data_IF_603016210081
#
_entry.id   IF_603016210081
#
_cell.length_a   1.000
_cell.length_b   1.000
_cell.length_c   1.000
_cell.angle_alpha   90.00
_cell.angle_beta   90.00
_cell.angle_gamma   90.00
#
_symmetry.space_group_name_H-M   'P 1'
#
loop_
_entity.id
_entity.type
_entity.pdbx_description
1 polymer ?
#
# COMPACT_ATOMS: atom_id res chain seq x y z
N UNK A 1 -5.01 -30.45 -5.45
CA UNK A 1 -6.35 -29.42 -5.65
C UNK A 1 -6.78 -28.32 -4.92
N UNK A 2 -7.47 -27.88 -5.50
CA UNK A 2 -7.51 -26.47 -4.60
C UNK A 2 -9.36 -26.21 -4.67
N UNK A 3 -9.95 -26.35 -3.35
CA UNK A 3 -11.44 -26.80 -3.23
C UNK A 3 -11.74 -24.87 -2.59
N UNK A 4 -12.64 -24.59 -3.86
CA UNK A 4 -13.05 -22.94 -3.58
C UNK A 4 -14.43 -23.17 -3.52
N UNK A 5 -15.22 -22.92 -2.35
CA UNK A 5 -16.63 -23.25 -1.90
C UNK A 5 -17.00 -24.50 -2.19
N UNK A 6 -18.18 -24.95 -3.34
CA UNK A 6 -18.73 -26.48 -3.89
C UNK A 6 -17.35 -26.95 -4.89
N UNK A 7 -16.91 -26.32 -5.82
CA UNK A 7 -16.09 -26.49 -6.88
C UNK A 7 -14.47 -26.65 -6.51
N UNK A 8 -14.46 -28.26 -7.21
CA UNK A 8 -13.13 -28.84 -7.17
C UNK A 8 -12.41 -28.62 -7.91
N UNK A 9 -11.37 -27.75 -8.06
CA UNK A 9 -10.46 -27.23 -9.22
C UNK A 9 -8.71 -28.02 -9.32
N UNK A 10 -7.89 -28.52 -10.25
CA UNK A 10 -6.73 -28.90 -10.54
C UNK A 10 -5.78 -27.46 -10.24
N UNK A 11 -5.54 -27.13 -9.34
CA UNK A 11 -4.59 -25.70 -8.92
C UNK A 11 -3.64 -26.03 -8.65
N UNK A 12 -2.28 -24.43 -8.70
CA UNK A 12 -1.12 -24.72 -8.62
C UNK A 12 -1.12 -24.05 -6.41
N UNK A 13 -0.45 -24.36 -5.85
CA UNK A 13 -0.11 -24.09 -4.22
C UNK A 13 -0.04 -22.21 -4.62
N UNK A 14 0.96 -21.64 -5.86
CA UNK A 14 1.02 -20.44 -6.27
C UNK A 14 0.07 -19.25 -6.28
N UNK A 15 -1.47 -20.29 -5.93
CA UNK A 15 -2.60 -19.37 -6.60
C UNK A 15 -3.06 -19.46 -5.42
N UNK A 16 -2.99 -20.21 -4.19
CA UNK A 16 -2.89 -19.45 -2.90
C UNK A 16 -2.35 -18.09 -2.45
N UNK A 17 -3.86 -17.55 -2.39
CA UNK A 17 -3.18 -16.14 -1.57
C UNK A 17 -3.19 -16.62 -0.12
N UNK A 18 -2.10 -15.68 0.16
CA UNK A 18 -1.46 -15.73 2.08
C UNK A 18 -2.36 -14.46 2.44
N UNK A 19 -2.76 -14.08 3.58
CA UNK A 19 -3.27 -13.34 3.93
C UNK A 19 -4.37 -13.24 4.76
N UNK A 20 -5.33 -12.65 4.64
CA UNK A 20 -7.10 -12.14 5.33
C UNK A 20 -8.12 -13.54 4.69
N UNK A 21 -7.68 -14.66 4.37
CA UNK A 21 -8.30 -15.96 4.20
C UNK A 21 -8.76 -16.76 5.48
N UNK A 22 -9.75 -17.31 5.28
CA UNK A 22 -10.08 -18.38 5.83
C UNK A 22 -10.00 -19.86 5.36
N UNK A 23 -8.73 -20.55 6.00
CA UNK A 23 -7.85 -21.43 5.12
C UNK A 23 -7.82 -22.39 6.76
N UNK A 24 -8.58 -23.50 5.98
CA UNK A 24 -8.54 -24.84 6.81
C UNK A 24 -7.68 -25.82 6.01
N UNK A 25 -6.45 -26.63 6.63
CA UNK A 25 -5.86 -27.42 6.16
C UNK A 25 -6.44 -29.12 6.30
N UNK A 26 -6.21 -29.74 5.92
CA UNK A 26 -6.40 -31.13 5.87
C UNK A 26 -4.95 -32.04 6.01
N UNK A 27 -4.99 -32.32 7.10
CA UNK A 27 -3.03 -33.17 7.62
C UNK A 27 -3.45 -34.34 7.72
N UNK A 28 -3.25 -35.12 6.72
CA UNK A 28 -2.82 -36.77 6.20
C UNK A 28 -1.12 -37.36 6.98
N UNK A 29 -1.44 -38.39 7.63
CA UNK A 29 0.35 -38.59 8.41
C UNK A 29 1.29 -37.60 8.83
N UNK A 30 1.89 -37.09 7.37
CA UNK A 30 2.85 -36.24 8.02
C UNK A 30 2.52 -34.90 6.78
N UNK A 31 1.68 -34.95 6.14
CA UNK A 31 1.76 -33.88 4.45
C UNK A 31 0.36 -33.41 4.66
N UNK A 32 0.59 -32.29 4.48
CA UNK A 32 -1.05 -31.56 3.88
C UNK A 32 -1.61 -31.88 2.13
N UNK A 33 -2.46 -32.24 2.76
CA UNK A 33 -3.37 -33.34 1.72
C UNK A 33 -4.60 -32.56 0.92
N UNK A 34 -5.12 -31.51 1.62
CA UNK A 34 -5.44 -30.84 1.01
C UNK A 34 -5.81 -29.71 1.66
N UNK A 35 -6.26 -28.33 1.34
CA UNK A 35 -6.06 -26.88 1.30
C UNK A 35 -7.58 -26.34 1.30
N UNK A 36 -8.51 -26.15 2.13
CA UNK A 36 -9.45 -25.18 2.13
C UNK A 36 -9.55 -24.21 1.87
N UNK A 37 -10.23 -23.45 1.02
CA UNK A 37 -10.21 -21.78 1.07
C UNK A 37 -12.11 -21.49 1.67
N UNK A 38 -12.30 -21.10 2.70
CA UNK A 38 -13.69 -20.71 2.78
C UNK A 38 -13.69 -19.09 2.32
N UNK A 39 -12.96 -18.16 2.78
CA UNK A 39 -13.04 -17.22 1.96
C UNK A 39 -12.14 -16.41 1.32
N UNK A 40 -12.36 -16.35 -0.27
CA UNK A 40 -11.23 -15.53 -1.13
C UNK A 40 -10.39 -14.75 -0.47
N UNK A 41 -8.95 -14.23 -0.39
CA UNK A 41 -8.87 -13.28 -0.29
C UNK A 41 -9.34 -11.98 -1.15
N UNK A 42 -9.74 -10.52 -0.48
CA UNK A 42 -10.42 -9.38 -0.83
C UNK A 42 -8.94 -8.28 -0.48
N UNK A 43 -8.42 -8.08 -1.38
CA UNK A 43 -7.40 -7.32 -1.88
C UNK A 43 -7.96 -5.48 -1.54
N UNK A 44 -8.50 -5.17 -0.68
CA UNK A 44 -9.05 -3.91 -0.41
C UNK A 44 -8.23 -2.81 -0.63
N UNK A 45 -6.65 -2.79 -0.15
CA UNK A 45 -5.46 -2.15 -0.42
C UNK A 45 -4.62 -2.86 -1.04
N UNK A 46 -3.95 -1.28 -2.16
CA UNK A 46 -2.33 -1.92 -2.83
C UNK A 46 -1.74 -1.28 -2.12
N UNK A 47 -0.73 -1.88 -1.71
CA UNK A 47 0.91 -1.28 -1.41
C UNK A 47 1.78 -0.85 -2.35
N UNK A 48 2.10 0.74 -2.38
CA UNK A 48 3.41 0.55 -3.59
C UNK A 48 4.33 1.34 -3.27
N UNK A 49 5.28 1.03 -3.18
CA UNK A 49 6.77 1.58 -2.71
C UNK A 49 7.21 2.69 -3.69
N UNK A 50 6.95 3.85 -2.70
CA UNK A 50 7.77 5.32 -3.30
C UNK A 50 8.92 5.04 -3.68
N UNK A 51 9.98 4.99 -5.15
CA UNK A 51 11.36 5.25 -4.73
C UNK A 51 11.49 6.27 -4.81
N UNK A 52 12.88 7.11 -4.72
CA UNK A 52 13.65 7.69 -4.05
C UNK A 52 13.78 8.49 -5.84
N UNK A 53 14.32 9.80 -5.53
CA UNK A 53 14.61 10.59 -7.35
C UNK A 53 15.73 9.84 -8.22
N UNK A 54 16.28 8.82 -7.70
CA UNK A 54 17.53 8.20 -8.20
C UNK A 54 17.18 6.68 -8.50
N UNK A 55 15.57 6.04 -8.45
CA UNK A 55 15.41 5.57 -8.42
C UNK A 55 15.64 4.43 -7.51
N UNK A 56 16.12 4.71 -6.34
CA UNK A 56 16.81 3.54 -5.38
C UNK A 56 15.54 3.33 -4.37
N UNK A 57 14.90 2.37 -3.61
CA UNK A 57 14.79 2.10 -2.54
C UNK A 57 14.54 3.10 -1.25
N UNK A 58 15.77 3.67 -1.04
CA UNK A 58 15.93 4.00 0.24
C UNK A 58 15.97 5.38 -0.04
N UNK A 59 15.66 6.54 0.96
CA UNK A 59 15.60 7.75 1.05
C UNK A 59 16.57 8.07 2.38
N UNK A 60 17.11 8.76 2.00
CA UNK A 60 18.38 9.57 3.10
C UNK A 60 17.57 10.24 4.38
N UNK A 61 16.54 10.89 3.88
CA UNK A 61 15.51 11.48 4.91
C UNK A 61 13.57 11.48 4.43
N UNK A 62 12.73 11.49 4.92
CA UNK A 62 11.74 11.42 5.30
C UNK A 62 10.70 12.29 5.30
N UNK A 63 10.30 14.12 4.67
CA UNK A 63 9.75 14.98 4.99
C UNK A 63 7.92 14.72 4.51
N UNK A 64 7.80 15.18 5.33
CA UNK A 64 5.72 14.59 4.88
C UNK A 64 5.32 16.04 5.48
N UNK A 65 3.99 16.09 4.74
CA UNK A 65 2.52 17.19 4.77
C UNK A 65 1.51 16.34 4.23
N UNK A 66 0.61 16.79 5.18
CA UNK A 66 -1.15 16.08 4.64
C UNK A 66 -1.43 17.66 4.34
N UNK A 67 -2.37 18.20 3.77
CA UNK A 67 -3.34 18.91 2.91
C UNK A 67 -4.90 19.19 4.12
N UNK A 68 -4.83 18.06 4.67
CA UNK A 68 -5.93 17.90 5.97
C UNK A 68 -5.44 17.48 7.05
N UNK A 69 -6.15 17.66 8.31
CA UNK A 69 -5.66 17.12 9.66
C UNK A 69 -5.91 15.73 9.03
N UNK A 70 -4.66 15.20 9.94
CA UNK A 70 -4.43 13.64 9.79
C UNK A 70 -4.21 13.32 11.16
N UNK A 71 -3.63 11.39 10.99
CA UNK A 71 -3.41 10.99 12.66
C UNK A 71 -2.13 10.21 12.21
N UNK A 72 -1.32 10.26 13.17
CA UNK A 72 0.08 9.46 12.94
C UNK A 72 0.00 8.33 14.03
N UNK A 73 0.62 7.14 13.44
CA UNK A 73 0.42 6.05 14.27
C UNK A 73 2.08 5.47 14.17
N UNK A 74 2.89 5.46 15.58
CA UNK A 74 3.94 5.05 15.59
C UNK A 74 3.99 4.01 16.91
N UNK A 75 4.09 2.90 16.01
CA UNK A 75 4.02 1.51 17.40
C UNK A 75 2.86 1.36 17.78
N UNK A 76 2.28 1.30 19.06
CA UNK A 76 1.11 1.77 19.92
C UNK A 76 0.66 3.19 20.35
N UNK A 77 1.94 4.03 19.78
CA UNK A 77 1.32 5.51 19.79
C UNK A 77 0.48 6.20 18.76
N UNK A 78 -0.46 6.96 19.25
CA UNK A 78 -1.16 7.40 18.23
C UNK A 78 -1.45 8.97 18.72
N UNK A 79 -1.16 9.80 17.39
CA UNK A 79 -1.03 11.39 17.89
C UNK A 79 -1.62 11.89 16.48
N UNK A 80 -2.44 13.03 16.92
CA UNK A 80 -2.98 14.08 15.92
C UNK A 80 -1.94 15.18 15.25
N UNK A 81 -2.15 15.26 14.08
CA UNK A 81 -1.33 16.26 12.77
C UNK A 81 -2.19 17.40 12.75
N UNK A 82 -1.98 18.35 12.60
CA UNK A 82 -2.26 19.40 11.66
C UNK A 82 -2.03 19.19 10.26
N UNK A 83 -2.69 19.99 9.47
CA UNK A 83 -2.83 20.25 8.10
C UNK A 83 -1.78 21.22 7.76
N UNK A 84 -0.87 20.82 6.99
CA UNK A 84 0.27 21.91 6.07
C UNK A 84 1.56 21.62 6.95
N UNK A 85 1.39 21.37 8.49
CA UNK A 85 2.87 21.00 8.98
C UNK A 85 3.43 20.29 8.56
N UNK A 86 4.92 20.95 7.98
CA UNK A 86 6.13 20.33 8.13
C UNK A 86 6.44 18.97 8.99
N UNK A 87 6.79 17.85 8.64
CA UNK A 87 6.90 16.61 9.70
C UNK A 87 8.36 16.10 9.19
N UNK A 88 8.80 16.30 10.23
CA UNK A 88 10.57 15.27 9.66
C UNK A 88 10.19 14.08 10.27
N UNK A 89 9.94 13.25 9.58
CA UNK A 89 9.86 11.52 10.26
C UNK A 89 10.90 11.21 10.75
N UNK A 90 12.30 11.32 10.45
CA UNK A 90 13.48 11.00 11.12
C UNK A 90 13.76 11.10 12.89
N UNK A 91 12.44 12.11 13.23
CA UNK A 91 12.55 12.08 15.00
C UNK A 91 11.83 11.35 15.74
N UNK A 92 11.18 10.63 14.88
CA UNK A 92 10.29 9.12 15.46
C UNK A 92 11.34 8.36 15.49
N UNK A 93 12.32 8.51 14.95
CA UNK A 93 12.89 6.91 15.11
C UNK A 93 14.49 6.91 15.99
N UNK A 94 14.16 7.65 16.95
CA UNK A 94 15.54 8.05 17.84
C UNK A 94 15.77 6.91 18.46
N UNK A 95 14.28 6.61 19.25
CA UNK A 95 14.68 5.28 19.92
C UNK A 95 14.24 3.88 19.55
N UNK A 96 13.76 3.72 18.96
CA UNK A 96 12.53 2.60 18.58
C UNK A 96 12.99 2.48 16.64
N UNK A 97 12.90 1.22 16.29
CA UNK A 97 12.44 0.61 15.28
C UNK A 97 11.14 0.05 14.62
N UNK A 98 9.91 1.18 15.00
CA UNK A 98 8.69 0.68 14.54
C UNK A 98 8.20 1.09 13.48
N UNK A 99 6.80 0.70 12.30
CA UNK A 99 6.86 1.13 11.36
C UNK A 99 5.83 2.80 11.60
N UNK A 100 6.04 3.64 10.77
CA UNK A 100 5.65 4.84 11.50
C UNK A 100 4.66 5.12 10.15
N UNK A 101 3.47 5.67 10.46
CA UNK A 101 1.79 5.77 9.51
C UNK A 101 1.58 7.13 9.97
N UNK A 102 1.35 7.61 8.68
CA UNK A 102 0.10 9.11 8.58
C UNK A 102 -1.03 8.82 7.81
N UNK A 103 -2.43 8.72 7.97
CA UNK A 103 -3.48 8.66 7.85
C UNK A 103 -4.53 10.26 7.74
N UNK A 104 -4.66 10.37 6.37
CA UNK A 104 -5.28 11.78 6.66
C UNK A 104 -6.79 11.32 7.03
N UNK A 105 -7.27 12.54 7.88
CA UNK A 105 -8.72 12.47 8.33
C UNK A 105 -9.78 12.30 7.61
N UNK A 106 -9.71 12.27 6.57
CA UNK A 106 -10.46 12.49 4.79
C UNK A 106 -10.42 11.49 4.08
N UNK A 107 -11.36 10.96 3.48
CA UNK A 107 -10.48 9.58 2.09
C UNK A 107 -9.98 10.64 0.86
N UNK A 108 -10.05 12.27 1.16
CA UNK A 108 -9.85 12.93 -0.09
C UNK A 108 -8.83 13.60 -0.07
N UNK A 109 -8.45 13.21 1.53
CA UNK A 109 -7.34 14.05 2.14
C UNK A 109 -5.59 13.60 1.55
N UNK A 110 -4.43 14.14 1.02
CA UNK A 110 -3.30 13.67 0.58
C UNK A 110 -2.51 13.71 1.18
N UNK A 111 -1.37 13.23 0.76
CA UNK A 111 -0.09 13.38 1.70
C UNK A 111 0.84 13.32 0.94
N UNK A 112 1.45 14.49 1.01
CA UNK A 112 2.90 15.05 0.22
C UNK A 112 4.36 14.51 0.49
N UNK A 113 5.19 14.26 0.10
CA UNK A 113 6.32 13.91 0.16
C UNK A 113 6.93 15.90 -0.36
N UNK A 114 8.40 15.72 0.35
CA UNK A 114 8.44 17.13 0.54
C UNK A 114 10.03 17.21 0.59
N UNK A 115 10.79 18.48 0.25
CA UNK A 115 12.13 18.28 1.12
C UNK A 115 12.48 18.89 2.07
N UNK A 116 13.52 19.20 2.70
CA UNK A 116 13.89 19.71 4.10
C UNK A 116 13.28 20.94 4.23
N UNK A 117 13.22 22.46 3.11
CA UNK A 117 12.32 23.25 2.74
C UNK A 117 11.10 23.39 2.95
N UNK A 118 10.21 22.25 2.87
CA UNK A 118 9.20 21.83 3.04
C UNK A 118 8.22 22.08 1.86
N UNK A 119 9.29 22.58 0.51
CA UNK A 119 8.52 22.20 -0.65
C UNK A 119 7.90 20.85 -1.02
N UNK A 120 6.90 20.86 -1.69
CA UNK A 120 6.40 19.48 -2.45
C UNK A 120 7.02 19.23 -3.11
N UNK A 121 7.66 17.66 -3.24
CA UNK A 121 8.52 17.18 -4.29
C UNK A 121 7.66 16.11 -5.02
N UNK A 122 6.25 15.94 -4.63
CA UNK A 122 5.14 14.84 -5.21
C UNK A 122 3.96 15.46 -5.66
N UNK A 123 3.15 14.91 -6.27
CA UNK A 123 1.41 15.38 -6.49
C UNK A 123 0.55 14.94 -5.35
N UNK A 124 1.22 14.77 -4.28
CA UNK A 124 0.45 13.87 -3.30
C UNK A 124 -0.21 12.62 -3.74
N UNK A 125 -0.53 11.97 -2.31
CA UNK A 125 -0.62 10.48 -2.34
C UNK A 125 -2.35 10.06 -1.66
N UNK A 126 -3.31 9.85 -1.81
CA UNK A 126 -4.20 9.42 -1.10
C UNK A 126 -3.99 8.16 -0.73
N UNK A 127 -5.09 7.60 0.68
CA UNK A 127 -4.75 6.81 1.36
C UNK A 127 -3.79 6.76 2.72
N UNK A 128 -2.66 6.07 3.23
CA UNK A 128 -1.98 6.29 4.12
C UNK A 128 -0.35 6.08 3.38
N UNK A 129 0.42 6.42 4.16
CA UNK A 129 1.88 6.38 3.81
C UNK A 129 2.43 5.88 5.22
N UNK A 130 3.17 4.98 4.96
CA UNK A 130 3.91 4.17 5.76
C UNK A 130 5.45 4.55 5.62
N UNK A 131 6.23 4.41 6.63
CA UNK A 131 7.99 4.72 6.52
C UNK A 131 8.15 3.57 7.60
N UNK A 132 9.57 3.01 6.79
CA UNK A 132 10.27 2.27 7.95
C UNK A 132 11.81 2.66 7.75
N UNK A 133 12.59 2.41 8.76
CA UNK A 133 13.90 2.13 9.15
C UNK A 133 14.45 1.31 8.43
N UNK A 134 15.61 1.42 7.65
CA UNK A 134 16.72 0.25 7.71
C UNK A 134 18.21 0.87 7.40
N UNK A 135 19.39 0.12 8.07
CA UNK A 135 20.54 0.59 7.99
C UNK A 135 21.09 1.27 6.57
N UNK A 136 20.08 0.91 5.18
CA UNK A 136 20.69 2.15 4.12
C UNK A 136 19.91 3.24 3.99
N UNK A 137 18.61 3.71 5.34
CA UNK A 137 18.07 4.45 5.21
C UNK A 137 16.53 4.50 5.55
N UNK A 138 15.81 4.72 4.41
CA UNK A 138 14.31 5.02 4.81
C UNK A 138 13.12 4.36 3.56
N UNK A 139 12.65 3.53 3.74
CA UNK A 139 11.31 3.65 2.77
C UNK A 139 9.68 3.69 2.90
N UNK A 140 9.87 4.48 2.08
CA UNK A 140 7.80 5.08 1.66
C UNK A 140 7.19 3.95 1.27
N UNK A 141 6.42 3.74 1.76
CA UNK A 141 5.35 2.69 0.93
C UNK A 141 3.98 3.69 1.04
N UNK A 142 3.17 3.62 0.45
CA UNK A 142 1.62 4.02 0.14
C UNK A 142 0.88 3.27 0.18
N UNK A 143 0.22 3.09 0.71
CA UNK A 143 -0.90 2.30 1.34
C UNK A 143 -2.68 3.27 1.05
N UNK A 144 -2.49 2.33 0.00
CA UNK A 144 -4.18 3.08 -0.57
C UNK A 144 -5.10 2.37 -1.31
N UNK A 145 -6.63 2.28 -1.20
CA UNK A 145 -7.76 1.66 -2.12
C UNK A 145 -7.43 1.33 -3.04
N UNK A 146 -7.25 -0.05 -3.70
CA UNK A 146 -7.16 -0.74 -4.88
C UNK A 146 -7.73 0.27 -6.07
N UNK A 147 -9.09 0.50 -6.06
CA UNK A 147 -10.20 1.26 -7.04
C UNK A 147 -9.25 2.77 -7.18
N UNK A 148 -8.64 3.56 -5.75
CA UNK A 148 -8.39 4.87 -6.10
C UNK A 148 -6.84 4.54 -7.03
N UNK A 149 -6.06 3.22 -6.42
CA UNK A 149 -5.07 3.51 -6.76
C UNK A 149 -5.11 3.25 -8.22
N UNK A 150 -6.04 2.62 -9.08
CA UNK A 150 -6.61 2.76 -10.48
C UNK A 150 -6.81 4.05 -10.98
N UNK A 151 -7.40 4.59 -11.03
CA UNK A 151 -7.72 6.20 -10.95
C UNK A 151 -6.45 6.99 -10.97
N UNK A 152 -5.34 6.68 -10.55
CA UNK A 152 -3.77 7.35 -10.80
C UNK A 152 -3.00 6.66 -12.12
N UNK A 153 -3.41 4.58 -11.96
CA UNK A 153 -2.50 4.07 -12.99
C UNK A 153 -3.16 4.37 -14.61
N UNK A 154 -4.03 4.19 -14.66
CA UNK A 154 -5.07 4.54 -15.28
C UNK A 154 -4.37 5.41 -16.63
N UNK A 155 -4.75 6.61 -16.03
CA UNK A 155 -3.61 7.52 -16.92
C UNK A 155 -2.70 7.45 -17.12
N UNK A 156 -1.83 7.12 -16.53
CA UNK A 156 -0.39 7.35 -16.48
C UNK A 156 0.01 6.46 -17.86
N UNK A 157 -0.46 5.23 -17.53
CA UNK A 157 -0.40 4.08 -18.57
C UNK A 157 -0.99 4.48 -19.99
N UNK A 158 -1.86 5.08 -19.75
CA UNK A 158 -2.70 5.50 -21.19
C UNK A 158 -3.33 7.06 -20.86
N UNK A 159 -3.00 7.48 -22.27
CA UNK A 159 -3.88 9.15 -22.25
C UNK A 159 -5.10 8.32 -22.34
N UNK A 160 -5.56 9.85 -21.28
CA UNK A 160 -6.97 9.73 -20.71
C UNK A 160 -8.33 9.96 -22.35
N UNK A 161 -7.67 10.41 -23.27
CA UNK A 161 -8.08 11.20 -24.46
C UNK A 161 -8.48 9.36 -25.41
N UNK A 162 -8.38 8.20 -25.06
CA UNK A 162 -8.27 7.00 -25.40
C UNK A 162 -9.87 6.45 -25.55
N UNK A 163 -10.35 5.69 -26.45
CA UNK A 163 -11.55 5.23 -26.53
C UNK A 163 -12.13 4.67 -25.35
N UNK A 164 -12.92 4.93 -24.52
CA UNK A 164 -13.38 4.70 -23.37
C UNK A 164 -13.44 3.00 -22.82
N UNK A 165 -13.26 2.21 -23.99
CA UNK A 165 -13.28 0.64 -23.75
C UNK A 165 -11.74 0.06 -24.11
N UNK A 166 -11.03 1.18 -24.50
CA UNK A 166 -9.22 0.77 -24.23
C UNK A 166 -9.32 1.30 -22.76
N UNK A 167 -9.42 2.45 -22.37
CA UNK A 167 -9.37 2.51 -20.82
C UNK A 167 -9.87 1.34 -19.91
N UNK A 168 -10.78 0.98 -19.95
CA UNK A 168 -11.45 0.04 -19.44
C UNK A 168 -10.84 -1.41 -19.75
N UNK A 169 -10.39 -1.78 -20.68
CA UNK A 169 -9.02 -2.61 -21.05
C UNK A 169 -7.57 -2.57 -19.90
N UNK A 170 -7.23 -1.09 -20.08
CA UNK A 170 -6.44 -0.98 -19.45
C UNK A 170 -6.66 -1.33 -17.95
N UNK A 171 -7.67 -0.73 -17.64
CA UNK A 171 -7.75 -1.14 -15.96
C UNK A 171 -8.18 -2.29 -15.59
N UNK A 172 -8.36 -3.18 -16.44
CA UNK A 172 -8.75 -4.94 -16.50
C UNK A 172 -7.56 -5.29 -16.40
N UNK A 173 -6.63 -4.62 -17.32
CA UNK A 173 -4.99 -5.02 -17.03
C UNK A 173 -4.51 -5.02 -15.60
N UNK A 174 -4.47 -3.60 -15.25
CA UNK A 174 -3.75 -3.09 -14.18
C UNK A 174 -4.52 -3.80 -12.08
N UNK A 175 -5.35 -4.20 -12.68
CA UNK A 175 -6.00 -4.98 -12.01
C UNK A 175 -5.68 -6.68 -11.58
N UNK A 176 -5.49 -7.05 -12.62
CA UNK A 176 -5.20 -8.20 -12.86
C UNK A 176 -2.99 -8.74 -12.88
N UNK A 177 -2.24 -7.26 -12.85
CA UNK A 177 -0.94 -7.66 -12.88
C UNK A 177 -0.74 -7.20 -10.83
#
# INVERSE_FOLDING_TARGET
ELLEGEDVTESSISKVVLGNMEVSYVIGEEEVCAILIRTPAVIENIRVLLLADDGGKFRSAVYLKADVDASIKFGETVSDYAAGTLLDVSTWFTERDDTFSIQPATENGKIFLCDEAGNTISNGYSGSVEVRRYEEGYTVVNSVPFETYLTAVVPSEMPSTYEKEALKAQAVCARSY
#
